data_IF_002700763621
#
_entry.id   IF_002700763621
#
_cell.length_a   1.000
_cell.length_b   1.000
_cell.length_c   1.000
_cell.angle_alpha   90.00
_cell.angle_beta   90.00
_cell.angle_gamma   90.00
#
_symmetry.space_group_name_H-M   'P 1'
#
loop_
_entity.id
_entity.type
_entity.pdbx_description
1 polymer ?
#
# COMPACT_ATOMS: atom_id res chain seq x y z
N UNK A 1 -7.80 -44.09 6.91
CA UNK A 1 -8.54 -43.10 6.84
C UNK A 1 -7.98 -41.75 6.72
N UNK A 2 -7.98 -41.26 5.35
CA UNK A 2 -6.88 -40.30 5.02
C UNK A 2 -7.45 -38.95 5.16
N UNK A 3 -7.30 -37.87 6.39
CA UNK A 3 -8.15 -36.66 6.36
C UNK A 3 -7.25 -36.02 5.39
N UNK A 4 -7.63 -35.52 4.56
CA UNK A 4 -7.59 -34.35 3.94
C UNK A 4 -8.02 -32.95 4.33
N UNK A 5 -6.80 -32.63 4.69
CA UNK A 5 -6.89 -31.14 5.26
C UNK A 5 -6.88 -30.16 4.57
N UNK A 6 -8.11 -29.13 3.87
CA UNK A 6 -8.10 -28.64 2.99
C UNK A 6 -7.17 -27.31 3.07
N UNK A 7 -6.67 -27.81 2.09
CA UNK A 7 -5.43 -26.64 1.87
C UNK A 7 -6.11 -25.39 1.84
N UNK A 8 -6.20 -24.32 2.92
CA UNK A 8 -6.80 -23.21 2.84
C UNK A 8 -5.71 -22.44 2.23
N UNK A 9 -6.48 -22.25 0.50
CA UNK A 9 -5.73 -21.42 -0.34
C UNK A 9 -5.47 -20.06 0.30
N UNK A 10 -4.34 -20.01 1.11
CA UNK A 10 -3.98 -18.19 1.18
C UNK A 10 -3.79 -17.39 -0.14
N UNK A 11 -4.85 -17.13 -0.17
CA UNK A 11 -5.66 -16.16 -1.76
C UNK A 11 -4.88 -15.10 -0.77
N UNK A 12 -3.20 -14.86 -1.47
CA UNK A 12 -2.95 -13.59 -0.72
C UNK A 12 -4.10 -12.33 -1.26
N UNK A 13 -4.71 -11.77 0.08
CA UNK A 13 -5.33 -11.03 -0.06
C UNK A 13 -4.19 -9.52 -0.22
N UNK A 14 -4.05 -9.34 -1.94
CA UNK A 14 -4.04 -8.67 -1.99
C UNK A 14 -5.12 -7.51 -1.70
N UNK A 15 -4.55 -6.81 -0.46
CA UNK A 15 -4.87 -5.38 0.12
C UNK A 15 -4.21 -4.76 -0.52
N UNK A 16 -4.89 -4.55 -2.19
CA UNK A 16 -4.88 -3.56 -2.97
C UNK A 16 -5.08 -2.62 -2.22
N UNK A 17 -4.36 -1.91 -1.83
CA UNK A 17 -5.04 -0.58 -1.38
C UNK A 17 -4.64 0.07 -2.48
N UNK A 18 -5.79 1.36 -2.72
CA UNK A 18 -5.50 2.16 -3.70
C UNK A 18 -4.89 3.52 -3.16
N UNK A 19 -4.56 4.24 -4.07
CA UNK A 19 -4.03 5.65 -3.94
C UNK A 19 -5.04 6.27 -3.24
N UNK A 20 -4.78 6.67 -2.48
CA UNK A 20 -5.69 7.58 -1.77
C UNK A 20 -5.79 9.33 -2.56
N UNK A 21 -5.07 9.11 -3.41
CA UNK A 21 -4.97 10.63 -4.39
C UNK A 21 -5.27 9.80 -5.67
N UNK A 22 -5.45 9.43 -6.37
CA UNK A 22 -5.48 8.90 -7.69
C UNK A 22 -6.59 7.27 -7.82
N UNK A 23 -6.70 7.19 -7.03
CA UNK A 23 -7.13 5.39 -6.98
C UNK A 23 -6.42 4.05 -7.67
N UNK A 24 -5.61 4.43 -7.99
CA UNK A 24 -4.45 3.25 -8.89
C UNK A 24 -4.29 2.21 -7.54
N UNK A 25 -3.68 1.31 -8.28
CA UNK A 25 -3.15 0.82 -7.03
C UNK A 25 -1.67 1.43 -5.83
N UNK A 26 -2.01 1.22 -5.34
CA UNK A 26 -0.76 1.71 -4.45
C UNK A 26 -0.14 0.82 -3.89
N UNK A 27 1.57 1.11 -3.93
CA UNK A 27 2.60 -0.05 -3.65
C UNK A 27 3.41 0.84 -2.51
N UNK A 28 3.21 1.76 -1.93
CA UNK A 28 3.69 2.55 -1.05
C UNK A 28 2.88 3.17 0.31
N UNK A 29 3.38 2.71 1.63
CA UNK A 29 2.85 3.41 2.90
C UNK A 29 3.47 3.97 3.26
N UNK A 30 3.00 5.37 3.97
CA UNK A 30 3.36 6.43 4.44
C UNK A 30 2.43 6.81 5.52
N UNK A 31 3.40 6.79 6.72
CA UNK A 31 2.06 7.53 7.63
C UNK A 31 0.68 7.12 7.86
N UNK A 32 0.62 5.63 7.32
CA UNK A 32 -1.34 5.31 6.85
C UNK A 32 -1.88 5.52 5.88
N UNK A 33 -1.05 6.88 4.96
CA UNK A 33 -1.69 7.09 3.62
C UNK A 33 -1.26 6.06 2.45
N UNK A 34 -1.84 5.33 1.80
CA UNK A 34 -1.83 4.74 0.52
C UNK A 34 -1.59 5.21 -0.93
N UNK A 35 0.04 5.27 -1.32
CA UNK A 35 0.28 5.96 -2.63
C UNK A 35 0.46 4.96 -3.54
N UNK A 36 0.52 5.49 -5.05
CA UNK A 36 1.22 4.87 -6.05
C UNK A 36 2.23 5.58 -6.62
N UNK A 37 3.22 5.14 -7.28
CA UNK A 37 4.71 5.14 -7.11
C UNK A 37 4.89 7.02 -7.87
N UNK A 38 3.39 7.06 -8.85
CA UNK A 38 3.66 8.45 -9.70
C UNK A 38 3.27 9.52 -8.09
N UNK A 39 1.94 9.55 -7.16
CA UNK A 39 0.98 10.14 -6.63
C UNK A 39 2.78 10.03 -5.27
N UNK A 40 3.69 9.62 -4.90
CA UNK A 40 4.84 9.74 -4.07
C UNK A 40 5.95 10.48 -4.93
N UNK A 41 5.80 10.66 -5.75
CA UNK A 41 7.18 11.02 -6.88
C UNK A 41 6.41 12.65 -6.50
N UNK A 42 5.52 13.16 -7.39
CA UNK A 42 5.15 14.61 -7.00
C UNK A 42 5.59 15.04 -5.63
N UNK A 43 6.44 16.22 -6.02
CA UNK A 43 7.07 17.21 -5.20
C UNK A 43 6.09 17.44 -3.70
N UNK A 44 5.07 17.83 -3.97
CA UNK A 44 4.63 17.88 -2.74
C UNK A 44 3.83 16.81 -1.60
N UNK A 45 3.50 15.79 -2.28
CA UNK A 45 3.67 14.45 -0.95
C UNK A 45 4.86 14.22 -0.57
N UNK A 46 6.04 14.40 -1.62
CA UNK A 46 7.12 14.06 -0.91
C UNK A 46 7.98 15.05 0.25
N UNK A 47 7.77 16.51 -0.21
CA UNK A 47 7.72 17.49 0.91
C UNK A 47 6.84 17.40 1.96
N UNK A 48 5.62 17.14 1.83
CA UNK A 48 4.64 16.91 2.94
C UNK A 48 5.18 15.44 3.84
N UNK A 49 5.55 14.53 3.58
CA UNK A 49 6.13 13.47 4.10
C UNK A 49 7.75 13.81 4.35
N UNK A 50 8.45 13.79 3.36
CA UNK A 50 10.10 14.16 3.88
C UNK A 50 10.19 15.57 5.08
N UNK A 51 9.59 16.69 4.81
CA UNK A 51 9.44 17.68 5.64
C UNK A 51 8.71 17.42 7.41
N UNK A 52 8.11 16.58 7.44
CA UNK A 52 8.04 15.90 8.51
C UNK A 52 9.01 15.37 8.80
N UNK A 53 10.19 14.33 8.67
CA UNK A 53 10.57 13.93 8.90
C UNK A 53 12.30 14.93 9.55
N UNK A 54 12.27 16.34 9.24
CA UNK A 54 13.06 17.49 9.52
C UNK A 54 12.61 18.00 11.47
N UNK A 55 11.77 18.26 11.50
CA UNK A 55 11.07 18.76 12.65
C UNK A 55 11.39 17.80 13.78
#
# INVERSE_FOLDING_TARGET
MTTSIPLHTIVPVSLNRNCDICGKEARITVNQDHFCGECMRTKRVRAFYIGRASR
#
